data_IF_426345590579
#
_entry.id   IF_426345590579
#
_cell.length_a   1.000
_cell.length_b   1.000
_cell.length_c   1.000
_cell.angle_alpha   90.00
_cell.angle_beta   90.00
_cell.angle_gamma   90.00
#
_symmetry.space_group_name_H-M   'P 1'
#
loop_
_entity.id
_entity.type
_entity.pdbx_description
1 polymer ?
#
# COMPACT_ATOMS: atom_id res chain seq x y z
N UNK A 1 -3.83 38.76 -60.47
CA UNK A 1 -3.70 39.29 -58.87
C UNK A 1 -2.99 37.69 -58.54
N UNK A 2 -1.85 37.87 -58.02
CA UNK A 2 -1.04 37.06 -57.37
C UNK A 2 -0.52 38.34 -56.05
N UNK A 3 -1.34 37.79 -55.36
CA UNK A 3 -1.27 38.69 -53.44
C UNK A 3 -2.03 38.05 -52.54
N UNK A 4 -2.33 36.49 -52.46
CA UNK A 4 -2.95 36.24 -50.79
C UNK A 4 -1.91 35.32 -50.58
N UNK A 5 -0.92 34.61 -50.93
CA UNK A 5 0.03 33.41 -50.36
C UNK A 5 1.53 34.24 -49.14
N UNK A 6 1.51 35.77 -49.81
CA UNK A 6 2.89 36.41 -48.91
C UNK A 6 1.97 37.43 -47.92
N UNK A 7 0.58 37.30 -47.45
CA UNK A 7 -0.01 38.37 -46.57
C UNK A 7 -0.61 36.74 -45.61
N UNK A 8 -0.47 35.50 -45.90
CA UNK A 8 -0.81 34.18 -45.22
C UNK A 8 0.42 33.88 -44.48
N UNK A 9 1.19 33.94 -45.58
CA UNK A 9 2.71 33.42 -44.82
C UNK A 9 3.77 34.68 -43.74
N UNK A 10 2.92 35.74 -43.92
CA UNK A 10 3.43 36.77 -43.16
C UNK A 10 2.62 36.42 -41.86
N UNK A 11 1.42 36.15 -42.21
CA UNK A 11 0.55 36.46 -40.72
C UNK A 11 1.18 35.28 -40.09
N UNK A 12 1.45 34.27 -40.68
CA UNK A 12 2.40 32.75 -39.80
C UNK A 12 3.49 33.09 -39.30
N UNK A 13 3.80 34.26 -39.62
CA UNK A 13 5.61 34.69 -39.60
C UNK A 13 5.47 35.54 -38.26
N UNK A 14 3.85 36.54 -38.42
CA UNK A 14 3.93 37.10 -37.38
C UNK A 14 3.63 36.52 -36.04
N UNK A 15 2.59 35.51 -36.20
CA UNK A 15 2.48 34.40 -35.18
C UNK A 15 3.63 33.23 -34.20
N UNK A 16 4.47 33.52 -34.80
CA UNK A 16 5.80 32.38 -34.28
C UNK A 16 6.11 33.11 -32.67
N UNK A 17 4.89 32.12 -32.05
CA UNK A 17 5.28 32.12 -30.60
C UNK A 17 6.58 31.76 -30.45
N UNK A 18 7.86 32.79 -29.64
CA UNK A 18 8.59 32.52 -29.36
C UNK A 18 9.11 31.86 -28.12
N UNK A 19 10.38 31.00 -28.01
CA UNK A 19 10.64 29.91 -27.00
C UNK A 19 10.22 31.21 -25.52
N UNK A 20 10.54 32.34 -25.35
CA UNK A 20 10.35 33.05 -24.26
C UNK A 20 9.24 32.86 -23.91
N UNK A 21 8.35 33.35 -25.23
CA UNK A 21 6.63 33.64 -24.94
C UNK A 21 6.16 32.53 -24.21
N UNK A 22 6.83 31.36 -25.17
CA UNK A 22 5.94 29.76 -24.54
C UNK A 22 6.28 29.62 -22.95
N UNK A 23 7.62 29.71 -22.40
CA UNK A 23 7.70 29.53 -21.54
C UNK A 23 7.09 30.37 -20.38
N UNK A 24 6.29 31.43 -20.52
CA UNK A 24 6.37 32.40 -20.03
C UNK A 24 4.45 31.97 -19.84
N UNK A 25 3.51 31.96 -21.00
CA UNK A 25 2.43 31.32 -20.86
C UNK A 25 2.07 30.18 -20.89
N UNK A 26 3.30 29.45 -20.30
CA UNK A 26 2.87 27.63 -19.72
C UNK A 26 3.50 27.20 -18.59
N UNK A 27 4.44 28.18 -18.22
CA UNK A 27 4.81 28.10 -16.58
C UNK A 27 4.00 29.44 -15.73
N UNK A 28 2.72 29.07 -15.86
CA UNK A 28 1.11 29.79 -14.95
C UNK A 28 0.83 28.97 -14.08
N UNK A 29 -0.29 29.36 -13.48
CA UNK A 29 -0.81 28.86 -12.53
C UNK A 29 -1.96 27.34 -12.47
N UNK A 30 -1.64 27.33 -14.05
CA UNK A 30 -2.26 26.05 -14.43
C UNK A 30 -1.37 24.98 -15.03
N UNK A 31 -0.32 25.47 -15.02
CA UNK A 31 0.81 24.20 -15.01
C UNK A 31 0.63 22.91 -13.92
N UNK A 32 1.04 21.73 -14.53
CA UNK A 32 0.25 20.97 -14.07
C UNK A 32 1.88 19.94 -14.12
N UNK A 33 2.68 19.78 -15.09
CA UNK A 33 3.29 19.08 -15.26
C UNK A 33 4.37 19.49 -16.58
N UNK A 34 5.77 20.01 -16.50
CA UNK A 34 6.57 20.32 -17.41
C UNK A 34 7.98 19.18 -17.44
N UNK A 35 8.55 18.75 -18.72
CA UNK A 35 9.56 17.74 -18.66
C UNK A 35 10.16 18.16 -19.77
N UNK A 36 11.49 18.16 -18.94
CA UNK A 36 12.78 18.44 -20.27
C UNK A 36 13.55 16.68 -20.46
N UNK A 37 13.34 16.53 -22.03
CA UNK A 37 13.74 15.60 -21.85
C UNK A 37 14.61 14.96 -23.20
N UNK A 38 15.27 14.30 -23.92
CA UNK A 38 16.19 14.37 -25.09
C UNK A 38 17.31 14.60 -24.70
N UNK A 39 18.60 14.35 -23.69
CA UNK A 39 19.34 14.37 -23.34
C UNK A 39 20.14 14.33 -24.49
N UNK A 40 21.41 15.78 -24.34
CA UNK A 40 22.07 15.64 -25.46
C UNK A 40 23.71 16.15 -25.20
N UNK A 41 23.96 16.54 -23.88
CA UNK A 41 25.15 16.11 -23.01
C UNK A 41 25.41 14.57 -23.03
N UNK A 42 26.94 14.66 -23.05
CA UNK A 42 27.27 13.28 -22.96
C UNK A 42 28.34 13.24 -21.40
N UNK A 43 28.16 14.25 -20.61
CA UNK A 43 28.59 14.22 -19.75
C UNK A 43 27.75 13.00 -18.47
N UNK A 44 28.64 12.69 -17.83
CA UNK A 44 27.96 11.49 -17.06
C UNK A 44 26.77 12.11 -15.51
N UNK A 45 27.39 13.40 -15.37
CA UNK A 45 26.73 13.92 -14.52
C UNK A 45 25.79 14.54 -14.82
N UNK A 46 25.56 14.62 -15.85
CA UNK A 46 24.32 15.56 -16.66
C UNK A 46 22.77 14.87 -16.60
N UNK A 47 21.97 15.76 -16.07
CA UNK A 47 20.15 14.58 -15.95
C UNK A 47 19.89 14.01 -17.67
N UNK A 48 19.62 12.98 -17.12
CA UNK A 48 18.85 12.34 -18.57
C UNK A 48 17.32 12.90 -18.37
N UNK A 49 16.66 13.23 -17.77
CA UNK A 49 15.20 13.67 -17.55
C UNK A 49 15.20 14.71 -16.42
N UNK A 50 14.56 15.81 -16.93
CA UNK A 50 14.41 16.63 -15.34
C UNK A 50 12.46 16.94 -15.57
N UNK A 51 11.89 16.69 -13.94
CA UNK A 51 10.41 17.10 -14.27
C UNK A 51 9.87 17.74 -13.19
N UNK A 52 8.99 18.96 -13.69
CA UNK A 52 9.09 19.90 -13.18
C UNK A 52 7.54 20.18 -12.73
N UNK A 53 7.19 20.42 -11.56
CA UNK A 53 5.71 20.65 -10.95
C UNK A 53 5.87 21.88 -10.47
N UNK A 54 4.82 22.38 -10.20
CA UNK A 54 4.25 23.52 -9.25
C UNK A 54 3.64 23.32 -7.90
N UNK A 55 4.34 23.52 -6.74
CA UNK A 55 4.42 23.09 -5.61
C UNK A 55 4.03 24.52 -4.19
N UNK A 56 3.73 24.36 -3.21
CA UNK A 56 3.58 25.50 -2.71
C UNK A 56 4.57 25.08 -1.14
N UNK A 57 5.40 26.14 -0.80
CA UNK A 57 6.64 26.19 -0.19
C UNK A 57 6.59 27.26 0.98
N UNK A 58 5.82 27.10 2.12
CA UNK A 58 6.04 28.27 3.20
C UNK A 58 5.01 29.59 2.77
N UNK A 59 3.96 29.14 1.88
CA UNK A 59 2.79 30.38 1.36
C UNK A 59 3.46 30.76 0.16
N UNK A 60 4.07 30.34 -0.38
CA UNK A 60 4.65 30.52 -1.56
C UNK A 60 4.62 29.47 -2.33
N UNK A 61 3.75 30.24 -3.76
CA UNK A 61 4.56 28.72 -5.25
C UNK A 61 5.54 28.89 -5.53
N UNK A 62 6.00 27.40 -5.66
CA UNK A 62 7.82 27.77 -6.34
C UNK A 62 7.50 25.86 -7.06
N UNK A 63 8.15 26.11 -8.15
CA UNK A 63 8.23 25.10 -8.92
C UNK A 63 9.59 24.24 -8.36
N UNK A 64 9.22 23.21 -8.32
CA UNK A 64 10.69 22.02 -8.13
C UNK A 64 10.71 21.56 -9.26
N UNK A 65 11.93 21.38 -9.75
CA UNK A 65 12.75 20.24 -10.66
C UNK A 65 13.56 19.13 -9.94
N UNK A 66 12.51 18.10 -10.47
CA UNK A 66 13.12 17.10 -10.33
C UNK A 66 14.44 16.02 -11.13
N UNK A 67 15.82 16.38 -11.03
CA UNK A 67 16.81 16.02 -12.19
C UNK A 67 17.03 14.58 -11.99
N UNK A 68 17.08 13.77 -12.85
CA UNK A 68 17.39 12.03 -12.53
C UNK A 68 18.70 11.93 -12.83
N UNK A 69 19.65 12.00 -12.51
CA UNK A 69 21.06 11.54 -12.72
C UNK A 69 21.70 10.01 -11.98
N UNK A 70 21.85 9.28 -13.27
CA UNK A 70 21.84 8.02 -13.43
C UNK A 70 20.96 7.47 -12.75
N UNK A 71 21.18 6.75 -10.91
CA UNK A 71 20.04 6.05 -10.34
C UNK A 71 19.56 7.36 -9.02
N UNK A 72 20.16 8.23 -8.89
CA UNK A 72 19.66 9.54 -8.22
C UNK A 72 18.43 10.27 -8.44
N UNK A 73 17.60 10.93 -7.53
CA UNK A 73 16.76 11.71 -8.77
C UNK A 73 17.19 13.12 -7.33
N UNK A 74 17.48 14.29 -7.67
CA UNK A 74 17.82 15.35 -6.99
C UNK A 74 16.98 16.46 -7.32
N UNK A 75 16.66 17.31 -6.20
CA UNK A 75 15.58 18.20 -6.29
C UNK A 75 15.87 19.32 -5.56
N UNK A 76 15.82 20.18 -6.95
CA UNK A 76 15.67 21.77 -6.73
C UNK A 76 14.61 22.85 -6.74
N UNK A 77 14.33 23.69 -5.88
CA UNK A 77 13.19 24.87 -6.12
C UNK A 77 13.44 26.15 -6.44
N UNK A 78 12.30 26.65 -7.41
CA UNK A 78 12.79 28.13 -8.16
C UNK A 78 11.40 28.69 -7.98
N UNK A 79 11.79 29.78 -8.32
CA UNK A 79 10.41 30.97 -8.51
C UNK A 79 10.07 30.61 -9.69
N UNK A 80 8.89 31.28 -10.17
CA UNK A 80 8.36 31.43 -11.67
C UNK A 80 9.94 31.61 -12.69
N UNK A 81 10.71 32.93 -12.41
CA UNK A 81 11.81 33.74 -12.68
C UNK A 81 12.44 32.76 -13.46
N UNK A 82 12.61 31.97 -12.37
CA UNK A 82 14.19 31.15 -12.07
C UNK A 82 13.50 29.85 -12.71
N UNK A 83 12.54 29.52 -13.04
CA UNK A 83 12.72 28.14 -13.59
C UNK A 83 12.33 28.20 -14.87
N UNK A 84 11.83 29.50 -15.51
CA UNK A 84 12.12 29.85 -16.86
C UNK A 84 13.21 30.20 -17.40
N UNK A 85 14.18 30.68 -16.68
CA UNK A 85 15.59 30.84 -16.87
C UNK A 85 16.19 29.35 -17.01
N UNK A 86 16.04 28.67 -16.01
CA UNK A 86 16.69 27.13 -15.82
C UNK A 86 16.29 26.62 -16.61
N UNK A 87 14.69 26.87 -17.33
CA UNK A 87 14.79 25.54 -18.90
C UNK A 87 15.12 26.04 -20.35
N UNK A 88 15.38 27.51 -20.12
CA UNK A 88 15.63 28.25 -21.16
C UNK A 88 16.96 27.84 -21.53
N UNK A 89 17.89 27.97 -20.36
CA UNK A 89 19.35 27.94 -20.23
C UNK A 89 20.03 26.56 -20.50
N UNK A 90 18.75 25.38 -19.89
CA UNK A 90 18.87 23.91 -20.34
C UNK A 90 18.66 23.44 -21.84
N UNK A 91 17.74 24.34 -22.85
CA UNK A 91 18.05 24.23 -23.96
C UNK A 91 18.69 24.85 -24.77
N UNK A 92 19.43 26.10 -24.42
CA UNK A 92 20.56 26.90 -24.95
C UNK A 92 22.09 25.96 -25.27
N UNK A 93 22.22 25.50 -23.39
CA UNK A 93 23.71 25.05 -23.89
C UNK A 93 23.45 23.78 -24.05
N UNK A 94 22.39 22.99 -25.11
CA UNK A 94 22.24 21.73 -25.25
C UNK A 94 22.28 20.92 -24.31
N UNK A 95 21.50 21.00 -22.97
CA UNK A 95 21.10 20.02 -22.23
C UNK A 95 20.51 18.79 -22.80
N UNK A 96 19.03 19.47 -23.00
CA UNK A 96 17.58 18.63 -23.57
C UNK A 96 17.38 19.25 -24.90
N UNK A 97 15.99 18.73 -25.66
CA UNK A 97 16.09 19.02 -27.30
C UNK A 97 14.30 18.70 -27.21
N UNK A 98 13.58 18.54 -25.88
CA UNK A 98 12.51 18.60 -25.75
C UNK A 98 11.68 18.69 -24.75
N UNK A 99 11.29 20.04 -24.56
CA UNK A 99 10.71 20.07 -23.56
C UNK A 99 8.81 19.44 -23.77
N UNK A 100 7.91 19.42 -22.88
CA UNK A 100 6.78 18.94 -23.03
C UNK A 100 6.53 19.50 -21.79
N UNK A 101 4.83 20.37 -21.94
CA UNK A 101 4.36 20.91 -21.29
C UNK A 101 3.13 20.56 -20.78
N UNK A 102 2.38 20.10 -19.84
CA UNK A 102 0.98 19.73 -19.44
C UNK A 102 0.63 20.72 -18.58
N UNK A 103 -0.41 21.94 -19.55
CA UNK A 103 -1.79 22.87 -18.26
C UNK A 103 -3.15 22.35 -18.10
N UNK A 104 -4.01 22.66 -17.40
CA UNK A 104 -4.90 22.37 -17.05
C UNK A 104 -5.92 22.19 -18.73
N UNK A 105 -5.61 23.11 -19.59
CA UNK A 105 -6.77 23.12 -20.28
C UNK A 105 -5.66 23.33 -21.49
N UNK A 106 -3.95 23.51 -21.57
CA UNK A 106 -3.38 23.89 -22.78
C UNK A 106 -2.57 22.50 -22.85
N UNK A 107 -1.58 21.59 -23.55
CA UNK A 107 -0.78 21.05 -23.71
C UNK A 107 0.54 21.65 -24.71
N UNK A 108 1.64 21.79 -24.30
CA UNK A 108 2.85 22.74 -25.02
C UNK A 108 3.76 21.51 -25.28
N UNK A 109 4.64 21.92 -26.15
CA UNK A 109 5.56 21.27 -26.56
C UNK A 109 6.56 22.08 -27.82
N UNK A 110 7.70 21.43 -27.14
CA UNK A 110 9.14 22.32 -27.90
C UNK A 110 9.74 21.45 -28.50
N UNK A 111 10.27 21.70 -29.71
CA UNK A 111 11.55 20.46 -30.19
C UNK A 111 12.12 21.78 -30.68
N UNK A 112 13.72 21.57 -30.09
CA UNK A 112 14.97 22.43 -30.92
C UNK A 112 15.84 21.32 -31.54
N UNK A 113 15.84 21.63 -32.41
CA UNK A 113 16.54 20.35 -33.73
C UNK A 113 18.16 20.81 -33.46
N UNK A 114 18.60 20.12 -34.39
CA UNK A 114 20.51 19.93 -34.41
C UNK A 114 21.07 21.22 -34.50
N UNK A 115 20.45 21.82 -35.81
CA UNK A 115 20.56 23.25 -36.17
C UNK A 115 20.65 24.22 -35.62
N UNK A 116 19.53 24.45 -34.05
CA UNK A 116 19.23 25.32 -33.45
C UNK A 116 17.48 25.64 -33.71
N UNK A 117 17.39 25.64 -34.80
CA UNK A 117 15.68 25.77 -35.00
C UNK A 117 14.90 25.15 -34.16
N UNK A 118 13.81 26.04 -33.55
CA UNK A 118 13.15 25.83 -32.36
C UNK A 118 11.80 25.71 -32.99
N UNK A 119 10.85 24.12 -32.59
CA UNK A 119 9.13 24.38 -33.13
C UNK A 119 8.72 24.11 -31.70
N UNK A 120 7.60 25.27 -31.64
CA UNK A 120 6.74 25.42 -30.58
C UNK A 120 5.80 25.06 -31.14
N UNK A 121 4.72 24.04 -30.77
CA UNK A 121 3.36 23.41 -31.03
C UNK A 121 2.37 23.47 -29.37
N UNK A 122 1.08 24.36 -29.37
CA UNK A 122 0.34 24.27 -28.32
C UNK A 122 -0.62 23.59 -28.52
N UNK A 123 -1.52 22.70 -27.74
CA UNK A 123 -2.65 22.27 -28.09
C UNK A 123 -3.84 22.33 -27.29
N UNK A 124 -4.99 23.00 -27.36
CA UNK A 124 -5.93 23.31 -26.37
C UNK A 124 -6.67 22.02 -26.46
N UNK A 125 -6.94 21.86 -24.53
CA UNK A 125 -8.16 20.85 -24.70
C UNK A 125 -9.47 21.04 -23.56
N UNK A 126 -10.12 20.11 -23.35
CA UNK A 126 -11.26 20.28 -22.26
C UNK A 126 -10.67 20.24 -21.13
N UNK A 127 -11.12 21.02 -19.72
CA UNK A 127 -10.07 21.29 -18.44
C UNK A 127 -9.72 19.63 -18.38
N UNK A 128 -8.57 19.12 -17.85
CA UNK A 128 -8.52 18.06 -16.89
C UNK A 128 -8.45 18.69 -15.11
N UNK A 129 -8.76 17.58 -14.59
CA UNK A 129 -8.87 18.16 -13.64
C UNK A 129 -7.26 18.08 -12.61
N UNK A 130 -7.18 19.45 -12.27
CA UNK A 130 -5.77 19.92 -11.73
C UNK A 130 -5.27 18.83 -11.06
N UNK A 131 -4.16 18.39 -11.17
CA UNK A 131 -3.71 17.35 -10.52
C UNK A 131 -3.35 18.43 -8.78
N UNK A 132 -3.62 18.48 -8.15
CA UNK A 132 -3.68 19.20 -6.65
C UNK A 132 -2.48 19.75 -6.94
N UNK A 133 -2.31 20.48 -6.36
CA UNK A 133 -0.83 20.79 -5.48
C UNK A 133 -0.20 20.17 -4.42
N UNK A 134 0.25 19.41 -4.58
CA UNK A 134 -0.13 18.42 -3.22
C UNK A 134 1.44 19.29 -2.82
N UNK A 135 1.03 20.12 -1.82
CA UNK A 135 1.85 20.68 -0.80
C UNK A 135 3.01 19.47 -0.48
N UNK A 136 4.38 19.68 -0.64
CA UNK A 136 5.29 18.94 -0.36
C UNK A 136 5.20 18.40 1.27
N UNK A 137 4.45 18.01 1.84
CA UNK A 137 4.13 16.99 2.13
C UNK A 137 3.01 16.34 1.39
N UNK A 138 3.42 14.80 0.77
CA UNK A 138 1.83 14.26 0.60
C UNK A 138 1.96 14.16 2.07
N UNK A 139 1.19 14.70 3.50
CA UNK A 139 0.42 14.27 3.82
C UNK A 139 -0.02 13.23 4.23
N UNK A 140 0.48 12.49 4.52
CA UNK A 140 0.14 10.71 4.63
C UNK A 140 -0.88 10.86 5.49
N UNK A 141 -2.49 10.40 4.67
CA UNK A 141 -3.61 10.79 5.33
C UNK A 141 -3.98 9.66 5.99
N UNK A 142 -3.24 9.28 7.30
CA UNK A 142 -3.33 8.76 8.37
C UNK A 142 -5.04 8.21 8.73
N UNK A 143 -5.27 7.31 8.65
CA UNK A 143 -6.61 7.25 9.70
C UNK A 143 -6.69 7.74 10.82
N UNK A 144 -5.75 7.55 11.55
CA UNK A 144 -5.14 8.19 12.95
C UNK A 144 -4.27 9.38 12.62
N UNK A 145 -4.67 10.84 12.55
CA UNK A 145 -4.67 11.65 12.52
C UNK A 145 -3.01 12.36 13.51
N UNK A 146 -2.14 12.40 13.24
CA UNK A 146 -1.20 13.60 13.95
C UNK A 146 -2.14 14.67 14.34
N UNK A 147 -1.97 15.04 15.69
CA UNK A 147 -2.53 16.59 16.33
C UNK A 147 -4.03 15.75 17.27
N UNK A 148 -4.19 14.82 17.01
CA UNK A 148 -5.61 14.13 17.31
C UNK A 148 -5.79 13.17 18.47
N UNK A 149 -5.19 13.60 19.33
CA UNK A 149 -5.30 12.84 20.45
C UNK A 149 -5.68 11.25 20.48
N UNK A 150 -5.65 10.03 20.84
CA UNK A 150 -6.08 8.98 20.83
C UNK A 150 -5.77 8.06 22.00
N UNK A 151 -6.62 7.83 22.85
CA UNK A 151 -6.80 7.82 24.43
C UNK A 151 -5.27 6.55 24.42
N UNK A 152 -5.77 5.73 24.44
CA UNK A 152 -4.70 4.02 23.97
C UNK A 152 -3.56 4.50 23.27
N UNK A 153 -3.21 5.50 22.25
CA UNK A 153 -1.96 5.87 22.05
C UNK A 153 -1.17 6.33 22.46
N UNK A 154 -2.07 7.22 23.14
CA UNK A 154 -1.21 8.41 24.71
C UNK A 154 -0.30 7.38 25.60
N UNK A 155 -1.25 6.21 26.31
CA UNK A 155 -0.93 5.52 27.09
C UNK A 155 0.36 4.59 26.47
N UNK A 156 0.10 3.84 25.42
CA UNK A 156 1.12 3.48 24.73
C UNK A 156 2.45 4.02 24.33
N UNK A 157 2.69 5.14 24.46
CA UNK A 157 3.54 6.48 24.57
C UNK A 157 4.08 6.37 23.14
N UNK A 158 2.96 6.25 22.06
CA UNK A 158 2.60 6.56 20.78
C UNK A 158 2.64 7.99 20.81
N UNK A 159 1.92 8.78 20.74
CA UNK A 159 1.27 10.42 20.86
C UNK A 159 1.59 10.81 22.62
N UNK A 160 1.99 12.09 22.34
CA UNK A 160 1.69 12.89 23.68
C UNK A 160 0.26 13.40 24.25
N UNK A 161 -0.14 13.96 25.04
CA UNK A 161 -1.38 14.27 25.45
C UNK A 161 -1.85 15.01 24.44
N UNK A 162 -1.20 16.21 23.27
CA UNK A 162 -1.35 17.17 21.96
C UNK A 162 -2.13 15.99 21.30
N UNK A 163 -1.85 15.00 20.86
CA UNK A 163 -1.79 14.39 20.21
C UNK A 163 -0.57 14.27 18.88
N UNK A 164 1.02 14.59 19.18
CA UNK A 164 1.67 14.97 18.31
C UNK A 164 2.54 13.59 18.83
N UNK A 165 3.16 13.14 17.94
CA UNK A 165 3.76 11.68 17.30
C UNK A 165 5.49 11.59 18.48
N UNK A 166 5.69 10.41 19.28
CA UNK A 166 6.91 10.80 19.85
C UNK A 166 7.61 10.11 18.18
N UNK A 167 8.76 10.46 18.43
CA UNK A 167 9.72 10.23 17.59
C UNK A 167 10.15 9.51 17.21
N UNK A 168 10.59 8.48 18.40
CA UNK A 168 10.57 6.97 18.41
C UNK A 168 9.71 5.78 18.07
N UNK A 169 8.85 6.27 18.48
CA UNK A 169 7.24 5.42 18.15
C UNK A 169 6.65 5.84 16.63
N UNK A 170 7.44 6.42 15.69
CA UNK A 170 7.11 6.60 14.33
C UNK A 170 6.64 5.47 14.06
N UNK A 171 7.21 4.41 13.66
CA UNK A 171 6.87 3.15 12.50
C UNK A 171 6.20 2.33 13.34
N UNK A 172 6.05 2.21 14.99
CA UNK A 172 4.65 2.15 15.53
C UNK A 172 3.77 2.82 15.18
N UNK A 173 3.06 3.90 14.58
CA UNK A 173 2.09 4.69 14.27
C UNK A 173 2.08 4.52 12.78
N UNK A 174 3.21 4.69 12.09
CA UNK A 174 2.93 3.96 10.35
C UNK A 174 2.05 1.96 10.54
N UNK A 175 2.88 1.66 11.52
CA UNK A 175 2.19 0.05 11.17
C UNK A 175 0.91 0.18 11.74
N UNK A 176 0.32 0.91 12.71
CA UNK A 176 -0.63 1.24 13.29
C UNK A 176 -2.05 1.59 12.19
N UNK A 177 -1.48 2.81 11.36
CA UNK A 177 -2.38 2.68 10.43
C UNK A 177 -2.31 2.06 9.20
N UNK A 178 -1.43 1.37 8.70
CA UNK A 178 -1.36 0.31 7.55
C UNK A 178 -2.15 -0.58 7.72
N UNK A 179 -2.43 -1.02 9.13
CA UNK A 179 -2.74 -1.95 9.56
C UNK A 179 -4.62 -1.58 9.64
N UNK A 180 -4.88 -0.46 10.09
CA UNK A 180 -6.14 0.35 9.50
C UNK A 180 -6.79 0.25 7.98
N UNK A 181 -5.70 0.74 7.60
CA UNK A 181 -6.25 0.48 5.88
C UNK A 181 -6.88 -0.40 5.62
N UNK A 182 -6.07 -1.67 5.73
CA UNK A 182 -6.29 -2.80 5.60
C UNK A 182 -7.68 -3.18 5.94
N UNK A 183 -8.09 -3.08 7.33
CA UNK A 183 -9.49 -2.60 7.85
C UNK A 183 -10.47 -1.88 6.82
N UNK A 184 -10.39 -0.44 6.79
CA UNK A 184 -10.84 -0.10 5.43
C UNK A 184 -11.44 -0.34 4.56
N UNK A 185 -10.24 -1.14 4.06
CA UNK A 185 -10.51 -1.71 2.57
C UNK A 185 -11.97 -2.87 2.72
N UNK A 186 -11.94 -3.49 4.06
CA UNK A 186 -12.92 -4.84 4.21
C UNK A 186 -14.32 -4.39 4.51
N UNK A 187 -14.03 -3.14 5.12
CA UNK A 187 -15.52 -2.70 5.73
C UNK A 187 -16.52 -2.61 4.96
N UNK A 188 -16.85 -3.29 3.13
CA UNK A 188 -17.94 -3.36 2.41
C UNK A 188 -18.37 -4.84 3.12
N UNK A 189 -17.88 -5.67 3.41
CA UNK A 189 -17.88 -7.18 3.82
C UNK A 189 -18.39 -6.92 5.46
N UNK A 190 -18.47 -6.32 5.90
CA UNK A 190 -19.22 -6.09 7.53
C UNK A 190 -20.39 -5.74 7.30
N UNK A 191 -21.00 -6.26 7.96
CA UNK A 191 -22.94 -5.73 8.06
C UNK A 191 -22.81 -4.41 8.98
N UNK A 192 -23.65 -3.41 8.84
CA UNK A 192 -23.73 -2.19 9.69
C UNK A 192 -25.40 -2.44 10.43
N UNK A 193 -26.24 -3.29 9.83
CA UNK A 193 -27.47 -3.71 10.44
C UNK A 193 -27.58 -4.12 11.65
N UNK A 194 -26.42 -4.81 12.30
CA UNK A 194 -26.50 -5.90 13.19
C UNK A 194 -24.63 -5.53 13.57
N UNK A 195 -24.53 -6.36 14.80
CA UNK A 195 -23.70 -6.36 15.47
C UNK A 195 -22.38 -7.33 14.99
N UNK A 196 -21.49 -6.98 15.25
CA UNK A 196 -20.27 -7.49 13.94
C UNK A 196 -19.11 -8.04 14.83
N UNK A 197 -19.38 -9.13 15.13
CA UNK A 197 -18.67 -10.11 15.66
C UNK A 197 -17.08 -10.18 15.12
N UNK A 198 -16.16 -9.80 16.08
CA UNK A 198 -14.76 -10.06 15.55
C UNK A 198 -13.99 -11.08 16.46
N UNK A 199 -13.27 -11.79 16.08
CA UNK A 199 -12.22 -12.93 17.01
C UNK A 199 -10.96 -12.42 16.49
N UNK A 200 -9.68 -11.55 17.50
CA UNK A 200 -8.63 -11.80 17.20
C UNK A 200 -7.17 -12.51 17.97
N UNK A 201 -7.09 -13.68 17.54
CA UNK A 201 -6.22 -14.48 17.53
C UNK A 201 -4.60 -13.92 18.37
N UNK A 202 -3.83 -14.32 19.28
CA UNK A 202 -2.89 -14.20 19.59
C UNK A 202 -2.65 -12.89 19.84
N UNK A 203 -3.67 -12.03 20.10
CA UNK A 203 -3.71 -10.03 20.26
C UNK A 203 -2.43 -10.05 21.29
N UNK A 204 -1.81 -10.67 21.79
CA UNK A 204 -0.34 -10.44 22.58
C UNK A 204 -0.86 -8.85 23.35
N UNK A 205 0.03 -7.85 23.56
CA UNK A 205 -0.12 -6.93 23.60
C UNK A 205 -1.19 -5.56 23.76
N UNK A 206 -2.21 -6.18 22.41
CA UNK A 206 -3.58 -5.72 21.74
C UNK A 206 -3.66 -4.62 20.78
N UNK A 207 -2.33 -3.95 20.80
CA UNK A 207 -2.69 -2.81 20.60
C UNK A 207 -3.32 -2.57 18.90
N UNK A 208 -3.01 -3.40 18.22
CA UNK A 208 -3.87 -3.66 16.64
C UNK A 208 -5.33 -3.61 17.41
N UNK A 209 -5.30 -4.89 18.17
CA UNK A 209 -7.09 -4.93 18.57
C UNK A 209 -7.47 -3.42 18.97
N UNK A 210 -7.24 -2.50 19.72
CA UNK A 210 -7.51 -1.68 20.47
C UNK A 210 -7.28 -0.43 19.45
N UNK A 211 -6.40 -0.41 18.34
CA UNK A 211 -6.77 0.36 17.09
C UNK A 211 -8.13 -0.26 16.06
N UNK A 212 -8.16 -1.10 15.90
CA UNK A 212 -9.39 -1.68 15.08
C UNK A 212 -10.56 -1.38 15.90
N UNK A 213 -10.69 -1.23 17.17
CA UNK A 213 -11.76 -1.27 18.15
C UNK A 213 -12.34 0.78 18.25
N UNK A 214 -11.24 1.00 18.38
CA UNK A 214 -10.98 2.82 18.30
C UNK A 214 -11.92 2.78 16.69
N UNK A 215 -11.39 2.25 15.39
CA UNK A 215 -11.35 2.98 14.29
C UNK A 215 -12.92 2.27 13.29
N UNK A 216 -13.67 0.95 13.84
CA UNK A 216 -14.58 0.50 14.09
C UNK A 216 -15.95 1.20 14.89
N UNK A 217 -15.75 1.10 16.20
CA UNK A 217 -16.70 1.60 17.05
C UNK A 217 -16.93 3.42 17.02
N UNK A 218 -15.30 4.07 17.04
CA UNK A 218 -15.76 5.60 17.59
C UNK A 218 -15.62 5.78 16.00
N UNK A 219 -14.74 5.88 15.34
CA UNK A 219 -14.74 6.35 14.00
C UNK A 219 -15.68 6.38 12.80
N UNK A 220 -15.65 5.20 12.58
CA UNK A 220 -17.01 4.45 10.67
C UNK A 220 -18.14 3.99 11.95
N UNK A 221 -18.59 4.19 13.28
CA UNK A 221 -19.84 4.23 14.31
C UNK A 221 -20.19 2.28 13.96
N UNK A 222 -19.71 1.42 13.77
CA UNK A 222 -19.88 -0.29 13.64
C UNK A 222 -20.10 -0.38 15.20
N UNK A 223 -21.41 -0.92 14.95
CA UNK A 223 -21.59 -2.19 16.34
C UNK A 223 -20.52 -3.14 16.17
N UNK A 224 -19.95 -3.30 17.47
CA UNK A 224 -18.65 -3.93 17.40
C UNK A 224 -18.62 -5.31 18.34
N UNK A 225 -18.77 -6.27 18.53
CA UNK A 225 -18.15 -7.04 19.60
C UNK A 225 -16.71 -8.04 19.45
N UNK A 226 -15.91 -7.43 19.72
CA UNK A 226 -14.25 -8.00 19.67
C UNK A 226 -13.67 -8.81 20.94
N UNK A 227 -13.30 -10.02 20.65
CA UNK A 227 -12.72 -10.87 21.83
C UNK A 227 -11.53 -10.80 20.95
N UNK A 228 -10.37 -10.44 22.09
CA UNK A 228 -9.24 -11.60 21.91
C UNK A 228 -8.87 -12.19 22.68
N UNK A 229 -7.78 -13.10 22.10
CA UNK A 229 -7.56 -14.19 22.72
C UNK A 229 -5.96 -14.64 22.54
N UNK A 230 -5.71 -15.00 23.82
CA UNK A 230 -3.80 -14.97 24.05
C UNK A 230 -3.89 -16.52 25.45
N UNK A 231 -2.59 -16.91 24.96
CA UNK A 231 -2.22 -18.05 26.16
C UNK A 231 -1.91 -17.38 27.66
N UNK A 232 -1.34 -16.31 27.45
CA UNK A 232 -0.56 -15.58 28.84
C UNK A 232 -1.63 -14.71 29.74
N UNK A 233 -2.22 -15.29 30.82
CA UNK A 233 -3.16 -14.87 31.71
C UNK A 233 -2.66 -13.08 32.05
N UNK A 234 -0.97 -12.85 32.31
CA UNK A 234 -0.72 -11.33 32.81
C UNK A 234 -1.26 -10.62 31.69
N UNK A 235 -1.13 -11.02 30.26
CA UNK A 235 -1.31 -9.96 28.66
C UNK A 235 -2.70 -9.44 28.99
N UNK A 236 -3.38 -10.57 29.62
CA UNK A 236 -5.27 -10.79 29.26
C UNK A 236 -5.49 -9.95 30.41
N UNK A 237 -5.08 -10.17 31.72
CA UNK A 237 -5.46 -8.88 32.69
C UNK A 237 -5.23 -7.53 32.48
N UNK A 238 -3.74 -7.50 31.99
CA UNK A 238 -3.72 -6.25 31.69
C UNK A 238 -4.47 -5.17 30.69
N UNK A 239 -4.91 -6.02 29.12
CA UNK A 239 -5.56 -5.57 28.16
C UNK A 239 -7.36 -5.20 28.35
N UNK A 240 -7.61 -6.52 29.79
CA UNK A 240 -9.08 -6.21 30.43
C UNK A 240 -9.30 -4.70 31.31
N UNK A 241 -8.15 -4.91 31.74
CA UNK A 241 -7.84 -3.39 32.82
C UNK A 241 -8.03 -2.24 31.82
N UNK A 242 -6.96 -1.78 30.24
CA UNK A 242 -7.03 -1.47 29.65
C UNK A 242 -8.43 -0.93 28.65
N UNK A 243 -9.13 -2.24 28.85
CA UNK A 243 -10.32 -1.86 28.15
C UNK A 243 -11.50 -1.08 28.83
N UNK A 244 -11.37 -1.43 30.27
CA UNK A 244 -12.21 -0.95 31.32
C UNK A 244 -11.68 0.66 31.72
N UNK A 245 -10.46 0.99 31.63
CA UNK A 245 -9.94 2.25 31.48
C UNK A 245 -10.64 2.78 30.32
N UNK A 246 -10.40 2.48 29.19
CA UNK A 246 -11.52 3.16 27.83
C UNK A 246 -12.40 3.53 27.46
N UNK A 247 -13.68 2.30 28.81
CA UNK A 247 -14.73 1.88 28.85
C UNK A 247 -15.54 1.46 27.11
N UNK A 248 -14.37 0.57 26.66
CA UNK A 248 -14.69 -0.17 25.65
C UNK A 248 -15.11 -1.52 26.20
N UNK A 249 -16.75 -1.17 26.25
CA UNK A 249 -18.02 -2.32 26.82
C UNK A 249 -17.89 -3.93 26.03
N UNK A 250 -17.46 -3.42 25.06
CA UNK A 250 -17.95 -4.44 24.00
C UNK A 250 -16.37 -5.30 23.28
N UNK A 251 -15.48 -4.94 24.07
CA UNK A 251 -14.12 -5.19 23.85
C UNK A 251 -13.45 -6.27 25.55
N UNK A 252 -13.31 -7.82 24.90
CA UNK A 252 -13.14 -8.62 25.46
C UNK A 252 -12.00 -9.15 25.27
N UNK A 253 -10.63 -9.73 26.61
CA UNK A 253 -9.87 -10.39 26.34
C UNK A 253 -9.79 -11.99 27.45
N UNK A 254 -9.78 -12.90 26.45
CA UNK A 254 -9.82 -14.18 27.29
C UNK A 254 -8.59 -15.04 27.10
N UNK A 255 -8.13 -15.69 28.29
CA UNK A 255 -7.28 -16.59 28.29
C UNK A 255 -7.50 -17.89 28.00
N UNK A 256 -7.09 -18.72 26.36
CA UNK A 256 -7.27 -19.92 25.98
C UNK A 256 -6.72 -19.93 24.81
N UNK A 257 -7.15 -21.04 23.73
CA UNK A 257 -6.37 -21.48 22.73
C UNK A 257 -7.80 -21.21 21.83
N UNK A 258 -7.64 -20.92 20.62
CA UNK A 258 -8.42 -20.79 19.46
C UNK A 258 -8.50 -21.75 19.37
N UNK A 259 -8.52 -22.90 19.15
CA UNK A 259 -8.42 -24.72 18.76
C UNK A 259 -9.48 -24.80 19.61
N UNK A 260 -9.40 -24.43 20.49
CA UNK A 260 -10.38 -25.49 21.75
C UNK A 260 -11.31 -24.27 22.74
N UNK A 261 -11.41 -22.65 21.70
CA UNK A 261 -12.51 -21.76 21.79
C UNK A 261 -14.00 -22.12 21.11
N UNK A 262 -15.26 -22.34 21.89
CA UNK A 262 -16.25 -22.69 21.49
C UNK A 262 -17.08 -21.26 21.68
N UNK A 263 -16.69 -20.10 22.60
CA UNK A 263 -17.82 -19.40 22.51
C UNK A 263 -18.58 -18.99 21.86
N UNK A 264 -18.38 -18.93 20.61
CA UNK A 264 -18.57 -18.31 19.20
C UNK A 264 -19.82 -19.52 18.21
N UNK A 265 -20.57 -19.33 17.71
CA UNK A 265 -20.59 -20.51 16.34
C UNK A 265 -20.73 -19.88 15.39
N UNK A 266 -20.70 -18.41 14.96
CA UNK A 266 -20.09 -17.83 13.77
C UNK A 266 -19.63 -16.18 13.80
N UNK A 267 -18.55 -15.88 13.39
CA UNK A 267 -18.21 -14.30 13.04
C UNK A 267 -17.78 -14.03 11.93
N UNK A 268 -17.93 -12.47 11.90
CA UNK A 268 -17.85 -11.79 10.61
C UNK A 268 -16.21 -11.70 10.56
N UNK A 269 -15.57 -11.68 11.29
CA UNK A 269 -14.20 -11.44 11.08
C UNK A 269 -12.98 -11.93 11.79
N UNK A 270 -12.07 -12.73 11.41
CA UNK A 270 -11.36 -13.05 12.28
C UNK A 270 -9.86 -12.32 11.57
N UNK A 271 -8.96 -12.24 12.90
CA UNK A 271 -8.19 -11.08 12.61
C UNK A 271 -6.44 -12.25 13.41
N UNK A 272 -5.93 -12.78 12.96
CA UNK A 272 -4.70 -13.76 13.40
C UNK A 272 -3.26 -12.78 13.17
N UNK A 273 -2.49 -11.83 13.73
CA UNK A 273 -1.27 -10.86 13.78
C UNK A 273 -0.19 -11.71 14.52
N UNK A 274 -0.23 -12.67 15.14
CA UNK A 274 0.90 -13.05 15.90
C UNK A 274 0.67 -14.69 16.16
N UNK A 275 -0.18 -14.79 15.36
CA UNK A 275 -0.24 -16.55 15.81
C UNK A 275 0.93 -17.21 14.75
N UNK A 276 1.80 -18.33 15.51
CA UNK A 276 2.91 -18.86 14.58
C UNK A 276 3.05 -19.90 14.03
N UNK A 277 3.80 -20.31 13.16
CA UNK A 277 3.71 -21.27 12.82
C UNK A 277 2.22 -22.39 12.28
N UNK A 278 2.16 -23.51 13.11
CA UNK A 278 0.62 -24.72 13.01
C UNK A 278 -0.40 -23.60 13.38
N UNK A 279 0.14 -22.81 14.57
CA UNK A 279 -1.16 -21.95 15.50
C UNK A 279 -1.92 -20.81 14.07
N UNK A 280 -1.32 -20.25 12.92
CA UNK A 280 -2.02 -19.84 11.86
C UNK A 280 -2.93 -20.60 11.65
N UNK A 281 -2.40 -22.20 11.17
CA UNK A 281 -3.44 -22.88 10.23
C UNK A 281 -4.18 -23.31 11.03
N UNK A 282 -4.89 -23.63 12.62
CA UNK A 282 -5.71 -23.84 13.45
C UNK A 282 -6.60 -22.32 13.17
N UNK A 283 -5.79 -21.27 13.59
CA UNK A 283 -6.61 -19.83 13.51
C UNK A 283 -7.74 -19.80 11.95
N UNK A 284 -6.98 -20.29 11.06
CA UNK A 284 -7.43 -20.00 9.40
C UNK A 284 -8.67 -21.41 9.07
N UNK A 285 -8.46 -22.35 9.74
CA UNK A 285 -9.54 -23.43 9.85
C UNK A 285 -10.62 -23.24 10.71
N UNK A 286 -10.60 -22.82 11.78
CA UNK A 286 -11.29 -22.41 12.72
C UNK A 286 -12.63 -21.01 12.08
N UNK A 287 -11.52 -20.45 11.48
CA UNK A 287 -12.26 -19.11 10.62
C UNK A 287 -13.40 -19.68 9.60
N UNK A 288 -12.96 -20.18 8.52
CA UNK A 288 -13.25 -21.03 7.74
C UNK A 288 -14.72 -22.13 8.43
N UNK A 289 -14.87 -22.44 9.54
CA UNK A 289 -15.89 -23.40 10.07
C UNK A 289 -16.60 -22.17 10.59
N UNK A 290 -15.99 -21.18 11.57
CA UNK A 290 -17.31 -20.30 11.72
C UNK A 290 -17.66 -19.35 10.52
N UNK A 291 -17.89 -19.75 9.46
CA UNK A 291 -17.92 -19.04 8.20
C UNK A 291 -17.63 -17.36 8.14
N UNK A 292 -16.54 -17.05 8.79
CA UNK A 292 -15.99 -16.21 8.16
C UNK A 292 -16.02 -15.27 7.47
N UNK A 293 -16.88 -13.93 7.08
CA UNK A 293 -17.24 -13.24 5.91
C UNK A 293 -15.49 -12.75 5.44
N UNK A 294 -14.78 -12.44 6.63
CA UNK A 294 -13.04 -11.63 6.44
C UNK A 294 -12.41 -12.17 7.20
N UNK A 295 -11.23 -12.30 6.90
CA UNK A 295 -9.99 -13.81 7.95
C UNK A 295 -8.78 -12.38 7.48
N UNK A 296 -8.15 -11.84 8.16
CA UNK A 296 -7.00 -10.80 8.30
C UNK A 296 -5.87 -11.64 8.93
N UNK A 297 -4.99 -12.35 8.17
CA UNK A 297 -3.67 -13.20 9.02
C UNK A 297 -2.21 -12.32 8.49
N UNK A 298 -1.52 -12.18 9.10
CA UNK A 298 0.13 -11.85 9.28
C UNK A 298 0.67 -13.06 9.83
N UNK A 299 1.35 -14.08 8.98
CA UNK A 299 1.90 -15.75 8.98
C UNK A 299 3.60 -14.98 9.74
N UNK A 300 3.59 -14.83 11.22
CA UNK A 300 4.83 -14.38 11.58
C UNK A 300 5.83 -15.58 11.90
N UNK A 301 6.10 -16.63 12.02
CA UNK A 301 7.11 -17.77 11.93
C UNK A 301 6.44 -18.85 11.13
N UNK A 302 7.01 -19.40 10.14
CA UNK A 302 6.77 -20.39 9.52
C UNK A 302 8.21 -21.87 9.40
N UNK A 303 7.76 -22.98 10.14
CA UNK A 303 8.77 -23.96 9.99
C UNK A 303 8.29 -25.38 9.42
N UNK A 304 6.72 -25.27 9.47
CA UNK A 304 6.22 -26.66 8.88
C UNK A 304 7.01 -27.51 7.73
N UNK A 305 6.61 -26.33 6.72
CA UNK A 305 7.03 -27.04 5.53
C UNK A 305 8.34 -26.59 4.90
N UNK A 306 9.51 -26.01 6.16
CA UNK A 306 10.97 -25.75 6.03
C UNK A 306 11.57 -27.75 6.07
N UNK A 307 10.38 -28.24 7.03
CA UNK A 307 10.81 -29.33 7.60
C UNK A 307 10.90 -30.50 6.53
N UNK A 308 9.87 -30.26 5.34
CA UNK A 308 8.88 -31.70 4.63
C UNK A 308 9.57 -30.95 3.12
N UNK A 309 9.90 -30.09 2.94
CA UNK A 309 10.08 -29.61 1.42
C UNK A 309 11.09 -30.86 0.65
N UNK A 310 11.04 -31.28 0.14
CA UNK A 310 11.83 -31.87 -1.10
C UNK A 310 11.41 -31.43 -2.92
N UNK A 311 12.16 -31.32 -3.81
CA UNK A 311 11.91 -31.44 -4.68
C UNK A 311 13.53 -31.89 -5.58
N UNK A 312 13.33 -32.77 -6.32
CA UNK A 312 14.44 -33.36 -7.39
C UNK A 312 14.89 -32.33 -8.14
N UNK A 313 14.50 -31.24 -8.83
CA UNK A 313 14.47 -30.25 -10.04
C UNK A 313 15.07 -28.93 -9.08
N UNK A 314 14.03 -28.36 -7.65
CA UNK A 314 14.85 -27.58 -6.92
C UNK A 314 16.45 -27.84 -6.19
N UNK A 315 16.37 -29.31 -5.77
CA UNK A 315 17.85 -29.55 -4.50
C UNK A 315 18.71 -29.09 -4.93
N UNK A 316 19.26 -28.09 -5.89
CA UNK A 316 20.57 -27.23 -6.23
C UNK A 316 20.33 -25.85 -5.32
N UNK A 317 18.91 -25.47 -5.46
CA UNK A 317 18.83 -24.19 -4.05
C UNK A 317 18.17 -24.58 -3.29
N UNK A 318 17.66 -25.71 -2.61
CA UNK A 318 17.05 -26.31 -1.36
C UNK A 318 17.41 -26.50 -0.65
N UNK A 319 19.12 -26.76 -0.80
CA UNK A 319 20.49 -27.28 -0.20
C UNK A 319 20.89 -26.22 0.25
N UNK A 320 20.57 -24.77 0.09
CA UNK A 320 21.22 -23.95 0.50
C UNK A 320 20.21 -23.36 1.67
N UNK A 321 19.97 -23.78 2.98
CA UNK A 321 19.43 -23.85 4.16
C UNK A 321 18.73 -22.28 4.59
N UNK A 322 19.29 -20.78 4.58
CA UNK A 322 18.70 -19.52 4.18
C UNK A 322 17.98 -19.60 3.43
N UNK A 323 18.25 -19.98 2.21
CA UNK A 323 16.97 -19.82 0.48
C UNK A 323 15.70 -20.94 0.85
N UNK A 324 16.20 -22.31 1.22
CA UNK A 324 15.09 -23.17 2.06
C UNK A 324 14.27 -22.55 2.81
N UNK A 325 14.89 -21.80 4.13
CA UNK A 325 13.90 -21.42 4.64
C UNK A 325 12.89 -20.45 4.58
N UNK A 326 13.41 -19.19 3.61
CA UNK A 326 12.75 -18.19 3.14
C UNK A 326 11.79 -18.87 1.56
N UNK A 327 12.16 -20.01 1.14
CA UNK A 327 11.10 -20.18 0.05
C UNK A 327 10.42 -21.19 0.77
N UNK A 328 10.43 -21.75 1.63
CA UNK A 328 9.30 -22.36 2.37
C UNK A 328 8.27 -21.50 3.27
N UNK A 329 9.08 -20.64 3.77
CA UNK A 329 7.51 -19.62 4.18
C UNK A 329 6.96 -18.77 3.15
N UNK A 330 7.25 -18.45 1.93
CA UNK A 330 6.55 -18.03 0.65
C UNK A 330 5.70 -19.06 0.22
N UNK A 331 6.07 -20.00 -0.25
CA UNK A 331 4.87 -21.03 -0.12
C UNK A 331 4.17 -21.46 0.81
N UNK A 332 4.44 -21.81 2.18
CA UNK A 332 3.62 -21.36 3.07
C UNK A 332 2.59 -20.50 2.84
N UNK A 333 2.69 -19.28 3.00
CA UNK A 333 1.64 -18.16 2.77
C UNK A 333 0.87 -18.38 1.25
N UNK A 334 1.52 -18.51 0.58
CA UNK A 334 0.83 -19.14 -1.23
C UNK A 334 -0.10 -20.62 -0.89
N UNK A 335 0.25 -21.93 -0.03
CA UNK A 335 -0.33 -22.90 -0.34
C UNK A 335 -1.79 -22.35 1.12
N UNK A 336 -1.49 -21.08 1.79
CA UNK A 336 -2.41 -21.59 3.07
C UNK A 336 -3.88 -20.27 2.19
N UNK A 337 -3.02 -19.06 1.19
CA UNK A 337 -4.35 -18.53 0.04
C UNK A 337 -5.15 -19.50 -0.36
N UNK A 338 -4.20 -20.33 -1.46
CA UNK A 338 -5.00 -20.94 -2.42
C UNK A 338 -5.80 -22.02 -1.36
N UNK A 339 -5.68 -22.04 -0.70
CA UNK A 339 -6.59 -23.24 0.29
C UNK A 339 -8.07 -22.39 0.77
N UNK A 340 -7.49 -21.32 1.10
CA UNK A 340 -8.75 -20.26 1.52
C UNK A 340 -9.75 -19.92 0.21
N UNK A 341 -8.99 -20.00 -1.34
CA UNK A 341 -9.36 -19.67 -2.65
C UNK A 341 -10.11 -21.19 -2.54
N UNK A 342 -9.89 -22.47 -2.30
CA UNK A 342 -10.49 -23.76 -2.64
C UNK A 342 -11.85 -23.47 -1.43
N UNK A 343 -12.05 -23.24 -0.25
CA UNK A 343 -12.81 -22.35 0.27
C UNK A 343 -14.32 -21.70 0.30
N UNK A 344 -13.80 -20.75 -0.92
CA UNK A 344 -14.83 -19.90 -1.28
C UNK A 344 -14.12 -18.52 -1.00
N UNK A 345 -13.49 -18.22 -0.63
CA UNK A 345 -12.59 -16.77 -0.27
C UNK A 345 -12.21 -16.30 -1.38
N UNK A 346 -12.11 -15.19 -1.91
CA UNK A 346 -11.43 -13.96 -2.71
C UNK A 346 -9.82 -13.65 -1.71
N UNK A 347 -8.83 -14.22 -2.19
CA UNK A 347 -7.21 -14.08 -1.16
C UNK A 347 -6.59 -13.46 -1.69
N UNK A 348 -5.67 -12.35 -0.94
CA UNK A 348 -4.83 -11.51 -1.39
C UNK A 348 -3.96 -11.67 -0.36
N UNK A 349 -2.49 -11.55 -1.09
CA UNK A 349 -1.16 -11.17 -0.72
C UNK A 349 -0.76 -9.92 -0.49
N UNK A 350 -0.39 -9.36 0.31
CA UNK A 350 -0.60 -8.01 0.90
C UNK A 350 0.67 -7.65 1.53
N UNK A 351 1.71 -6.58 1.23
CA UNK A 351 2.87 -6.02 1.83
C UNK A 351 1.84 -5.27 2.92
N UNK A 352 2.28 -5.62 4.37
CA UNK A 352 1.43 -5.07 5.51
C UNK A 352 3.12 -4.14 5.95
N UNK A 353 4.51 -3.79 6.51
CA UNK A 353 5.07 -2.86 6.49
C UNK A 353 6.48 -3.31 5.83
N UNK A 354 7.49 -2.32 6.13
CA UNK A 354 8.31 -2.57 5.46
C UNK A 354 9.45 -3.16 6.21
N UNK A 355 10.28 -4.05 4.67
CA UNK A 355 11.00 -4.97 5.43
C UNK A 355 12.43 -4.41 6.21
N UNK A 356 12.38 -3.16 6.58
CA UNK A 356 13.55 -2.41 7.00
C UNK A 356 13.11 -2.83 8.43
N UNK A 357 11.89 -3.04 9.28
CA UNK A 357 11.40 -3.55 10.24
C UNK A 357 11.17 -5.04 11.21
N UNK A 358 10.61 -5.99 9.45
CA UNK A 358 10.71 -7.30 9.75
C UNK A 358 10.89 -8.08 8.33
N UNK A 359 12.26 -9.24 8.52
CA UNK A 359 12.19 -9.92 7.31
C UNK A 359 10.23 -10.71 6.70
N UNK A 360 9.47 -10.48 7.68
CA UNK A 360 8.07 -11.27 7.43
C UNK A 360 7.10 -9.99 7.76
N UNK A 361 6.64 -9.81 6.30
CA UNK A 361 5.93 -7.99 6.13
C UNK A 361 5.03 -8.87 5.30
N UNK A 362 4.30 -9.70 5.16
CA UNK A 362 2.90 -10.31 4.38
C UNK A 362 1.59 -10.46 5.12
N UNK A 363 0.67 -9.75 4.85
CA UNK A 363 -0.58 -10.05 5.24
C UNK A 363 -1.64 -10.69 4.09
N UNK A 364 -2.03 -12.09 5.13
CA UNK A 364 -3.18 -12.71 3.83
C UNK A 364 -4.35 -12.19 4.51
N UNK A 365 -4.80 -11.45 2.85
CA UNK A 365 -7.00 -10.71 3.11
C UNK A 365 -7.22 -12.29 2.49
N UNK A 366 -8.58 -12.46 3.09
CA UNK A 366 -9.35 -12.86 2.63
C UNK A 366 -10.65 -12.99 2.90
N UNK A 367 -11.89 -12.36 1.77
CA UNK A 367 -12.94 -12.17 1.79
C UNK A 367 -14.40 -13.20 0.95
N UNK A 368 -14.87 -13.05 1.88
CA UNK A 368 -15.79 -14.71 1.89
C UNK A 368 -16.57 -14.32 0.29
N UNK A 369 -16.44 -15.05 -0.78
CA UNK A 369 -17.38 -14.98 -2.08
C UNK A 369 -18.29 -15.57 -2.63
N UNK A 370 -18.42 -17.09 -1.66
CA UNK A 370 -19.50 -18.45 -1.75
C UNK A 370 -18.42 -19.09 -3.15
N UNK A 371 -17.54 -18.86 -3.72
CA UNK A 371 -17.30 -19.20 -5.33
C UNK A 371 -16.10 -19.86 -5.33
N UNK A 372 -15.61 -21.43 -4.44
CA UNK A 372 -14.28 -22.11 -4.93
C UNK A 372 -13.80 -21.82 -5.83
N UNK A 373 -12.46 -22.03 -6.46
CA UNK A 373 -12.00 -22.35 -7.17
C UNK A 373 -11.19 -24.43 -6.56
N UNK A 374 -11.00 -24.60 -7.74
CA UNK A 374 -10.64 -25.90 -8.38
C UNK A 374 -8.79 -26.09 -7.36
N UNK A 375 -8.61 -26.97 -6.12
CA UNK A 375 -7.25 -27.03 -5.62
C UNK A 375 -6.73 -28.04 -6.44
N UNK A 376 -6.70 -28.76 -7.51
CA UNK A 376 -6.25 -29.66 -8.03
C UNK A 376 -4.89 -29.39 -8.79
N UNK A 377 -4.72 -27.97 -9.09
CA UNK A 377 -3.36 -27.41 -9.44
C UNK A 377 -2.31 -27.03 -8.46
N UNK A 378 -3.16 -26.75 -7.00
CA UNK A 378 -2.30 -26.50 -5.48
C UNK A 378 -1.59 -28.21 -5.38
N UNK A 379 -2.93 -29.16 -5.49
CA UNK A 379 -2.76 -30.36 -4.89
C UNK A 379 -1.67 -31.17 -5.68
N UNK A 380 -1.23 -30.92 -7.02
CA UNK A 380 -0.64 -31.25 -7.94
C UNK A 380 1.22 -30.34 -7.76
N UNK A 381 0.72 -29.43 -6.90
CA UNK A 381 1.98 -28.56 -6.82
C UNK A 381 2.37 -28.83 -4.90
N UNK A 382 1.81 -29.21 -4.12
CA UNK A 382 2.11 -29.64 -2.93
C UNK A 382 2.56 -31.24 -3.06
N UNK A 383 2.06 -31.79 -3.64
CA UNK A 383 2.07 -33.32 -4.10
C UNK A 383 4.23 -33.61 -4.61
N UNK A 384 3.85 -32.71 -5.81
CA UNK A 384 5.31 -32.52 -5.93
C UNK A 384 6.43 -31.69 -4.93
N UNK A 385 6.39 -31.07 -3.97
CA UNK A 385 7.39 -30.43 -3.08
C UNK A 385 7.44 -31.16 -1.95
N UNK A 386 6.32 -32.18 -1.55
CA UNK A 386 6.08 -32.77 -0.42
C UNK A 386 5.55 -31.66 0.68
N UNK A 387 4.66 -30.88 0.43
CA UNK A 387 4.48 -29.59 1.03
C UNK A 387 2.89 -29.54 1.85
N UNK A 388 2.91 -30.81 2.36
CA UNK A 388 0.71 -31.00 2.80
C UNK A 388 0.91 -30.18 4.59
N UNK A 389 0.50 -29.05 4.29
CA UNK A 389 0.28 -28.62 5.61
C UNK A 389 -0.74 -29.16 6.38
N UNK A 390 -0.63 -28.61 7.46
CA UNK A 390 -1.61 -28.46 9.01
C UNK A 390 -2.89 -28.39 8.36
N UNK A 391 -2.88 -27.06 7.67
CA UNK A 391 -4.21 -26.90 7.09
C UNK A 391 -5.35 -27.55 6.52
N UNK A 392 -4.24 -27.80 5.52
CA UNK A 392 -4.96 -28.84 4.50
C UNK A 392 -5.76 -29.82 5.04
N UNK A 393 -4.89 -30.63 6.17
CA UNK A 393 -5.64 -32.05 6.81
C UNK A 393 -6.47 -31.21 7.18
N UNK A 394 -6.86 -29.77 8.11
CA UNK A 394 -7.80 -29.29 8.81
C UNK A 394 -9.32 -28.82 7.84
N UNK A 395 -8.54 -28.68 6.58
CA UNK A 395 -10.14 -28.45 5.43
C UNK A 395 -9.92 -29.42 4.68
N UNK A 396 -9.60 -29.91 5.10
CA UNK A 396 -9.76 -31.74 4.43
C UNK A 396 -9.22 -32.70 4.97
N UNK A 397 -10.67 -33.27 6.04
CA UNK A 397 -9.79 -34.26 6.95
C UNK A 397 -10.02 -35.91 5.72
N UNK A 398 -11.09 -36.05 4.97
CA UNK A 398 -10.95 -37.01 4.23
C UNK A 398 -10.29 -36.84 3.11
N UNK A 399 -9.23 -36.20 2.75
CA UNK A 399 -8.65 -35.71 1.71
C UNK A 399 -9.41 -34.54 0.68
N UNK A 400 -8.43 -34.35 -0.58
CA UNK A 400 -9.21 -33.17 -1.53
C UNK A 400 -9.84 -33.28 -2.11
N UNK A 401 -9.98 -34.30 -3.10
CA UNK A 401 -10.95 -35.20 -3.89
C UNK A 401 -12.16 -35.94 -3.19
N UNK A 402 -12.32 -35.90 -2.02
CA UNK A 402 -13.57 -35.97 -1.12
C UNK A 402 -14.32 -34.94 -1.44
N UNK A 403 -15.81 -35.49 -2.37
CA UNK A 403 -16.52 -34.67 -2.88
C UNK A 403 -17.39 -34.30 -1.64
N UNK A 404 -17.75 -33.06 -1.53
CA UNK A 404 -18.59 -32.93 0.00
C UNK A 404 -20.21 -33.24 -0.17
N UNK A 405 -20.57 -33.78 0.49
CA UNK A 405 -21.61 -34.73 0.17
C UNK A 405 -22.76 -34.12 0.41
N UNK A 406 -23.74 -34.70 -1.16
CA UNK A 406 -24.88 -34.14 -1.48
C UNK A 406 -26.01 -33.77 -0.47
#
# INVERSE_FOLDING_TARGET
MVYTGALQRDYERLNMMTLQEFLEKQFDENLMLAVLSGQRSKEKEAPSKVRIRQIELKGSVCYQASSTVGTKVLHSNYSREEVIAYVEQSLQEGGFSQPQVQGRCKDGSVLVSKKGKVTVKVKEHQAKEPVQILAHNRVKQYILKEGTPVPFLVDLGVMNKEGKIHRPAYDKFKQINRFLEFIEDILPALSREREVTILDFGCGKSYLTFAMYYYLKELKKYDVHIIGLDLKEDVIRKCNGLAEKYGYEKLHFLCGDIAEYEGVQKVDMVVTLHACDKATDYALAKAVEWDAQVILSVPCCQHELNDQIQNKLLSPVLKYGLLKERMSALLTDGIRAELLESKGYSTQILEFIDMEHTPKNLLIRAVKTGRSRSGEALKEMTDAIHGHLTLEKLLYPDGFDAKEGV
#
